data_IF_940862443379
#
_entry.id   IF_940862443379
#
_cell.length_a   1.000
_cell.length_b   1.000
_cell.length_c   1.000
_cell.angle_alpha   90.00
_cell.angle_beta   90.00
_cell.angle_gamma   90.00
#
_symmetry.space_group_name_H-M   'P 1'
#
loop_
_entity.id
_entity.type
_entity.pdbx_description
1 polymer ?
#
# COMPACT_ATOMS: atom_id res chain seq x y z
N UNK A 1 -31.76 -50.09 5.11
CA UNK A 1 -31.68 -48.87 4.13
C UNK A 1 -30.74 -48.38 4.26
N UNK A 2 -29.20 -48.41 3.63
CA UNK A 2 -27.77 -47.37 3.43
C UNK A 2 -28.31 -45.76 3.10
N UNK A 3 -27.93 -44.93 4.30
CA UNK A 3 -28.41 -43.60 3.98
C UNK A 3 -26.80 -42.72 3.48
N UNK A 4 -27.51 -42.41 2.24
CA UNK A 4 -26.43 -41.47 2.01
C UNK A 4 -25.33 -40.53 2.57
N UNK A 5 -24.71 -40.92 3.20
CA UNK A 5 -23.24 -41.08 3.57
C UNK A 5 -22.26 -40.45 2.43
N UNK A 6 -22.20 -40.23 1.31
CA UNK A 6 -21.54 -39.90 0.61
C UNK A 6 -22.48 -38.39 0.50
N UNK A 7 -23.72 -37.74 0.45
CA UNK A 7 -23.96 -36.20 0.04
C UNK A 7 -23.28 -35.92 1.26
N UNK A 8 -23.81 -36.24 2.41
CA UNK A 8 -23.10 -35.27 3.45
C UNK A 8 -21.93 -34.88 3.84
N UNK A 9 -21.08 -36.04 2.84
CA UNK A 9 -19.42 -35.59 3.13
C UNK A 9 -19.17 -34.50 2.10
N UNK A 10 -20.01 -34.48 0.90
CA UNK A 10 -19.70 -33.47 0.03
C UNK A 10 -19.92 -32.32 0.22
N UNK A 11 -21.45 -32.43 0.87
CA UNK A 11 -22.28 -30.69 1.47
C UNK A 11 -21.09 -30.38 2.91
N UNK A 12 -20.67 -30.66 3.55
CA UNK A 12 -19.45 -30.45 4.31
C UNK A 12 -18.39 -29.73 4.14
N UNK A 13 -17.41 -30.45 3.11
CA UNK A 13 -16.56 -30.02 2.40
C UNK A 13 -16.51 -28.57 1.35
N UNK A 14 -17.53 -28.45 0.93
CA UNK A 14 -18.44 -27.29 0.30
C UNK A 14 -18.58 -26.42 1.03
N UNK A 15 -19.35 -26.56 2.14
CA UNK A 15 -19.78 -25.42 3.20
C UNK A 15 -17.99 -24.81 4.05
N UNK A 16 -17.56 -26.29 4.10
CA UNK A 16 -15.56 -25.26 4.61
C UNK A 16 -14.77 -24.35 3.38
N UNK A 17 -15.36 -24.89 2.07
CA UNK A 17 -14.69 -23.98 1.38
C UNK A 17 -14.72 -22.74 0.94
N UNK A 18 -16.57 -22.59 1.61
CA UNK A 18 -16.74 -21.49 1.55
C UNK A 18 -16.23 -20.58 2.67
N UNK A 19 -16.04 -20.93 3.82
CA UNK A 19 -15.44 -20.56 5.37
C UNK A 19 -14.53 -19.65 4.89
N UNK A 20 -13.71 -20.99 4.13
CA UNK A 20 -12.27 -20.35 3.77
C UNK A 20 -12.42 -18.90 2.96
N UNK A 21 -13.09 -18.86 1.83
CA UNK A 21 -12.95 -18.02 1.19
C UNK A 21 -13.28 -16.34 1.95
N UNK A 22 -14.13 -16.41 2.82
CA UNK A 22 -14.49 -15.05 3.99
C UNK A 22 -13.47 -14.58 4.81
N UNK A 23 -12.53 -15.13 4.93
CA UNK A 23 -11.66 -15.06 6.36
C UNK A 23 -10.48 -13.70 5.37
N UNK A 24 -10.43 -14.10 4.12
CA UNK A 24 -9.76 -12.95 3.34
C UNK A 24 -9.89 -11.30 3.24
N UNK A 25 -11.19 -11.42 3.45
CA UNK A 25 -11.84 -10.16 3.16
C UNK A 25 -12.05 -8.96 4.28
N UNK A 26 -10.37 -8.65 5.05
CA UNK A 26 -10.75 -7.78 6.03
C UNK A 26 -10.99 -6.05 5.36
N UNK A 27 -12.07 -5.78 5.25
CA UNK A 27 -12.32 -4.40 5.06
C UNK A 27 -11.20 -3.40 5.68
N UNK A 28 -10.47 -3.11 5.06
CA UNK A 28 -9.09 -2.38 5.43
C UNK A 28 -10.58 -0.98 5.87
N UNK A 29 -10.77 -0.56 6.91
CA UNK A 29 -11.60 0.77 6.95
C UNK A 29 -10.63 2.37 5.47
N UNK A 30 -11.93 2.47 4.96
CA UNK A 30 -11.59 3.26 4.14
C UNK A 30 -10.83 4.91 4.62
N UNK A 31 -10.79 4.62 5.61
CA UNK A 31 -8.99 5.71 5.97
C UNK A 31 -7.84 5.01 5.54
N UNK A 32 -7.66 5.71 4.81
CA UNK A 32 -6.24 5.19 4.54
C UNK A 32 -4.45 5.32 5.67
N UNK A 33 -4.41 4.73 5.96
CA UNK A 33 -3.27 4.70 7.71
C UNK A 33 -2.61 4.86 6.82
N UNK A 34 -1.44 5.77 7.17
CA UNK A 34 0.24 6.09 7.12
C UNK A 34 1.05 6.07 8.04
N UNK A 35 1.91 5.36 8.21
CA UNK A 35 2.95 5.85 9.67
C UNK A 35 3.54 6.85 8.85
N UNK A 36 3.44 8.13 10.29
CA UNK A 36 3.82 9.29 10.12
C UNK A 36 5.21 9.43 10.66
N UNK A 37 6.49 9.91 9.41
CA UNK A 37 7.63 9.85 9.63
C UNK A 37 8.09 10.84 10.89
N UNK A 38 9.44 10.47 11.40
CA UNK A 38 9.94 11.63 12.26
C UNK A 38 11.61 11.60 11.74
N UNK A 39 11.63 12.52 10.45
CA UNK A 39 12.94 13.13 10.07
C UNK A 39 13.58 13.83 11.04
N UNK A 40 14.62 14.78 10.85
CA UNK A 40 15.44 16.01 11.88
C UNK A 40 14.45 16.98 11.31
N UNK A 41 14.74 18.27 12.24
CA UNK A 41 14.15 19.38 12.22
C UNK A 41 14.22 20.10 10.97
N UNK A 42 15.45 20.00 10.65
CA UNK A 42 15.63 20.14 9.00
C UNK A 42 14.91 19.82 7.58
N UNK A 43 14.56 18.47 7.77
CA UNK A 43 13.88 17.85 6.96
C UNK A 43 12.38 18.04 7.48
N UNK A 44 12.01 18.03 8.37
CA UNK A 44 10.02 18.47 9.05
C UNK A 44 10.08 19.80 8.28
N UNK A 45 10.87 20.79 8.39
CA UNK A 45 11.16 22.38 8.02
C UNK A 45 10.67 22.11 6.35
N UNK A 46 11.55 21.57 5.47
CA UNK A 46 11.17 21.07 4.32
C UNK A 46 9.71 20.57 3.88
N UNK A 47 9.71 19.68 4.63
CA UNK A 47 8.46 19.17 4.28
C UNK A 47 7.19 19.57 5.00
N UNK A 48 7.09 20.30 5.72
CA UNK A 48 5.85 21.35 6.04
C UNK A 48 5.66 22.43 4.94
N UNK A 49 6.93 22.99 4.48
CA UNK A 49 6.57 23.85 3.15
C UNK A 49 6.34 22.91 1.71
N UNK A 50 6.65 22.03 1.87
CA UNK A 50 6.06 21.33 0.43
C UNK A 50 4.70 20.62 0.84
N UNK A 51 4.22 20.59 1.41
CA UNK A 51 2.85 20.34 2.42
C UNK A 51 1.93 21.48 1.52
N UNK A 52 1.90 22.54 2.14
CA UNK A 52 1.74 24.12 1.66
C UNK A 52 1.58 24.10 0.02
N UNK A 53 2.08 23.63 -0.65
CA UNK A 53 2.37 23.73 -2.10
C UNK A 53 2.00 22.15 -2.97
N UNK A 54 1.82 21.49 -2.28
CA UNK A 54 0.86 20.04 -2.51
C UNK A 54 0.04 19.93 -3.68
N UNK A 55 -0.36 19.34 -5.07
CA UNK A 55 -1.86 19.85 -6.27
C UNK A 55 -2.35 19.32 -4.96
N UNK A 56 -3.68 19.66 -5.20
CA UNK A 56 -5.24 19.11 -5.67
C UNK A 56 -5.42 17.92 -5.66
N UNK A 57 -4.64 17.71 -6.90
CA UNK A 57 -4.81 16.41 -7.70
C UNK A 57 -3.59 15.86 -8.19
N UNK A 58 -3.15 14.56 -8.04
CA UNK A 58 -2.36 13.71 -8.41
C UNK A 58 -3.04 12.62 -9.32
N UNK A 59 -2.75 11.78 -10.32
CA UNK A 59 -3.29 11.25 -11.37
C UNK A 59 -4.74 10.86 -11.33
N UNK A 60 -5.30 11.96 -11.63
CA UNK A 60 -6.72 12.43 -11.73
C UNK A 60 -7.65 12.16 -10.16
N UNK A 61 -6.76 12.02 -8.99
CA UNK A 61 -7.26 11.34 -7.89
C UNK A 61 -7.10 13.12 -7.07
N UNK A 62 -8.01 13.04 -6.11
CA UNK A 62 -8.82 14.04 -5.10
C UNK A 62 -7.81 13.93 -4.06
N UNK A 63 -7.03 14.78 -3.40
CA UNK A 63 -6.34 15.24 -1.75
C UNK A 63 -7.28 14.61 -1.04
N UNK A 64 -6.86 13.43 -0.31
CA UNK A 64 -7.43 12.68 0.73
C UNK A 64 -6.21 12.35 1.64
N UNK A 65 -6.18 13.13 2.35
CA UNK A 65 -4.98 12.84 3.26
C UNK A 65 -4.92 11.52 4.66
N UNK A 66 -3.88 11.05 4.48
CA UNK A 66 -4.13 9.35 5.38
C UNK A 66 -4.03 10.04 7.11
N UNK A 67 -4.37 9.08 7.83
CA UNK A 67 -4.44 9.05 9.61
C UNK A 67 -3.51 8.63 9.94
N UNK A 68 -2.89 9.20 10.72
CA UNK A 68 -3.48 10.47 11.75
C UNK A 68 -2.78 11.42 10.56
N UNK A 69 -3.24 12.96 10.68
CA UNK A 69 -3.14 14.04 10.25
C UNK A 69 -1.84 14.87 10.67
N UNK A 70 -1.09 14.90 9.01
CA UNK A 70 -0.10 15.03 9.35
C UNK A 70 0.64 16.09 8.92
N UNK A 71 1.46 17.47 8.89
CA UNK A 71 2.30 17.81 7.58
C UNK A 71 3.50 16.89 6.97
N UNK A 72 3.36 16.16 7.50
CA UNK A 72 4.41 15.10 7.21
C UNK A 72 3.92 13.85 5.83
N UNK A 73 2.56 14.06 5.74
CA UNK A 73 2.05 13.00 4.75
C UNK A 73 1.34 13.42 3.94
N UNK A 74 1.00 12.92 3.06
CA UNK A 74 -0.40 13.71 2.12
C UNK A 74 -0.78 12.09 1.05
N UNK A 75 -1.92 12.16 1.05
CA UNK A 75 -2.49 10.93 0.01
C UNK A 75 -3.54 11.88 -0.71
N UNK A 76 -3.44 10.81 -1.59
CA UNK A 76 -4.73 11.19 -2.93
C UNK A 76 -5.98 9.82 -3.46
N UNK A 77 -6.83 9.86 -3.58
CA UNK A 77 -7.65 8.81 -3.64
C UNK A 77 -7.79 7.71 -2.97
N UNK A 78 -7.79 7.86 -1.21
CA UNK A 78 -7.78 7.17 -0.44
C UNK A 78 -6.37 6.23 -0.03
N UNK A 79 -5.99 5.10 -0.55
CA UNK A 79 -5.03 4.63 -0.28
C UNK A 79 -3.91 4.57 -1.30
N UNK A 80 -4.91 5.17 -2.53
CA UNK A 80 -3.98 4.80 -4.18
C UNK A 80 -2.58 5.05 -4.06
N UNK A 81 -2.42 6.56 -3.67
CA UNK A 81 -1.42 7.55 -3.22
C UNK A 81 -1.10 7.89 -2.30
N UNK A 82 0.08 7.53 -1.69
CA UNK A 82 0.81 7.98 -0.72
C UNK A 82 1.87 8.94 -0.76
N UNK A 83 1.98 9.79 -0.59
CA UNK A 83 3.10 10.64 -0.20
C UNK A 83 3.83 10.77 1.54
N UNK A 84 5.50 10.06 2.00
CA UNK A 84 5.68 10.10 3.10
C UNK A 84 6.83 11.00 2.87
N UNK A 85 6.88 12.38 3.38
CA UNK A 85 8.01 12.78 3.48
C UNK A 85 8.90 12.84 4.35
N UNK A 86 10.48 12.83 4.29
CA UNK A 86 11.47 12.79 5.06
C UNK A 86 11.72 11.20 5.51
N UNK A 87 11.21 10.42 4.99
CA UNK A 87 11.66 8.86 5.33
C UNK A 87 13.29 8.76 4.79
N UNK A 88 13.63 8.18 6.21
CA UNK A 88 15.17 8.10 6.21
C UNK A 88 15.63 7.01 4.76
N UNK A 89 16.54 7.34 4.04
CA UNK A 89 17.11 7.04 2.66
C UNK A 89 17.46 5.78 2.93
N UNK A 90 17.05 4.42 2.40
CA UNK A 90 17.58 2.57 2.16
C UNK A 90 19.02 2.68 2.19
N UNK A 91 20.00 2.30 3.45
CA UNK A 91 21.47 2.60 3.02
C UNK A 91 21.44 1.83 1.52
N UNK A 92 21.65 0.51 1.27
CA UNK A 92 21.27 0.30 -0.14
C UNK A 92 21.40 1.60 -1.09
N UNK A 93 19.96 2.24 -1.25
CA UNK A 93 19.83 3.41 -2.10
C UNK A 93 20.81 4.60 -1.91
N UNK A 94 21.80 4.50 -1.33
CA UNK A 94 22.69 5.84 -1.35
C UNK A 94 24.49 4.92 -2.01
N UNK A 95 24.32 3.91 -2.75
CA UNK A 95 25.07 2.94 -3.58
C UNK A 95 24.71 3.84 -4.89
N UNK A 96 25.30 4.52 -5.43
CA UNK A 96 25.28 4.97 -7.08
C UNK A 96 25.20 3.85 -7.82
N UNK A 97 25.47 2.84 -7.51
CA UNK A 97 25.18 1.44 -8.49
C UNK A 97 24.01 1.49 -8.85
N UNK A 98 22.78 1.22 -7.73
CA UNK A 98 21.83 1.41 -7.43
C UNK A 98 20.98 2.54 -8.21
N UNK A 99 21.03 3.55 -8.03
CA UNK A 99 20.73 4.64 -9.01
C UNK A 99 20.79 4.68 -10.52
N UNK A 100 22.10 4.20 -10.74
CA UNK A 100 22.63 3.78 -12.06
C UNK A 100 21.82 2.53 -12.83
N UNK A 101 20.85 2.36 -12.08
CA UNK A 101 20.86 0.69 -12.60
C UNK A 101 21.81 -0.61 -12.88
N UNK A 102 23.41 -0.78 -12.25
CA UNK A 102 24.00 -1.43 -11.96
C UNK A 102 24.38 -2.20 -11.04
N UNK A 103 23.25 -2.62 -10.59
CA UNK A 103 23.42 -3.36 -9.04
C UNK A 103 23.10 -4.59 -9.85
N UNK A 104 23.62 -5.88 -9.44
CA UNK A 104 23.55 -6.91 -10.19
C UNK A 104 22.80 -7.70 -9.11
N UNK A 105 21.78 -6.86 -7.92
CA UNK A 105 21.12 -7.78 -7.18
C UNK A 105 19.84 -7.16 -7.76
N UNK A 106 19.25 -6.04 -8.62
CA UNK A 106 17.87 -5.08 -8.41
C UNK A 106 17.62 -5.83 -9.67
N UNK A 107 16.32 -6.27 -9.09
CA UNK A 107 15.11 -6.92 -9.40
C UNK A 107 14.25 -5.81 -10.15
N UNK A 108 14.27 -6.02 -11.92
CA UNK A 108 13.26 -4.86 -12.47
C UNK A 108 11.89 -5.36 -11.87
N UNK A 109 11.30 -3.94 -11.81
CA UNK A 109 9.99 -4.12 -11.50
C UNK A 109 9.38 -4.27 -12.94
N UNK A 110 8.73 -5.60 -13.02
CA UNK A 110 8.09 -5.88 -14.35
C UNK A 110 6.13 -5.15 -13.72
N UNK A 111 5.69 -4.63 -14.56
CA UNK A 111 4.42 -4.12 -14.84
C UNK A 111 3.81 -5.06 -15.86
N UNK A 112 3.07 -5.86 -15.03
CA UNK A 112 2.18 -6.95 -16.06
C UNK A 112 1.31 -6.18 -16.83
N UNK A 113 1.28 -5.68 -18.11
CA UNK A 113 0.16 -4.86 -18.55
C UNK A 113 -0.92 -6.23 -18.67
N UNK A 114 -1.89 -6.16 -18.05
CA UNK A 114 -2.45 -6.77 -18.53
C UNK A 114 -3.97 -6.56 -19.32
N UNK A 115 -3.25 -6.99 -20.84
CA UNK A 115 -4.39 -6.18 -21.99
C UNK A 115 -5.68 -7.10 -21.75
N UNK A 116 -7.19 -6.72 -21.65
CA UNK A 116 -8.00 -6.85 -21.78
C UNK A 116 -8.71 -6.69 -23.32
#
# INVERSE_FOLDING_TARGET
MPVNSFRHRHAVLSALAVLITAAGCSSADDSASAAVPSPDAKATKLCQNLDKVLPAKVDGESRDDPEPASELTAGWGGVAIILRCGVERPPKMADPKVANGQDADAVPGGVEESTG
#
